data_IF_212149456613
#
_entry.id   IF_212149456613
#
_cell.length_a   1.000
_cell.length_b   1.000
_cell.length_c   1.000
_cell.angle_alpha   90.00
_cell.angle_beta   90.00
_cell.angle_gamma   90.00
#
_symmetry.space_group_name_H-M   'P 1'
#
loop_
_entity.id
_entity.type
_entity.pdbx_description
1 polymer ?
#
# COMPACT_ATOMS: atom_id res chain seq x y z
N UNK A 1 11.43 -43.91 32.53
CA UNK A 1 12.50 -42.99 31.81
C UNK A 1 12.50 -43.35 30.46
N UNK A 2 13.48 -44.38 30.05
CA UNK A 2 13.14 -44.21 28.24
C UNK A 2 12.46 -43.87 27.46
N UNK A 3 11.63 -44.24 27.54
CA UNK A 3 10.26 -43.95 26.49
C UNK A 3 9.44 -42.68 26.96
N UNK A 4 9.84 -41.92 28.05
CA UNK A 4 9.48 -40.36 28.41
C UNK A 4 10.10 -39.05 27.32
N UNK A 5 11.32 -39.92 27.14
CA UNK A 5 12.48 -39.09 25.88
C UNK A 5 12.34 -39.13 24.58
N UNK A 6 11.78 -40.27 24.26
CA UNK A 6 11.30 -40.60 23.21
C UNK A 6 9.70 -39.72 22.46
N UNK A 7 9.19 -39.43 23.22
CA UNK A 7 8.16 -38.93 23.04
C UNK A 7 8.15 -37.49 23.00
N UNK A 8 9.23 -36.72 24.02
CA UNK A 8 9.47 -35.34 23.81
C UNK A 8 9.89 -34.88 21.99
N UNK A 9 10.80 -35.97 21.64
CA UNK A 9 11.52 -36.14 20.25
C UNK A 9 10.68 -35.69 19.44
N UNK A 10 9.21 -36.15 19.44
CA UNK A 10 8.34 -36.29 18.17
C UNK A 10 7.19 -34.99 18.63
N UNK A 11 7.09 -34.30 19.55
CA UNK A 11 6.11 -33.05 19.69
C UNK A 11 7.03 -31.97 19.12
N UNK A 12 8.27 -32.04 18.76
CA UNK A 12 9.41 -31.09 18.18
C UNK A 12 9.10 -30.99 16.63
N UNK A 13 8.56 -31.96 15.74
CA UNK A 13 8.77 -31.72 14.31
C UNK A 13 7.01 -31.56 13.81
N UNK A 14 6.27 -30.98 14.68
CA UNK A 14 4.90 -30.86 14.36
C UNK A 14 4.39 -29.69 14.08
N UNK A 15 5.22 -28.32 14.23
CA UNK A 15 5.04 -26.85 14.00
C UNK A 15 5.58 -26.22 13.24
N UNK A 16 5.97 -26.64 12.05
CA UNK A 16 6.99 -25.61 10.91
C UNK A 16 5.82 -25.50 9.41
N UNK A 17 4.89 -26.79 9.13
CA UNK A 17 4.77 -26.36 7.80
C UNK A 17 3.88 -25.45 6.59
N UNK A 18 2.74 -25.37 7.35
CA UNK A 18 1.92 -24.79 7.04
C UNK A 18 1.76 -22.93 6.91
N UNK A 19 3.17 -22.18 7.22
CA UNK A 19 3.23 -20.98 7.70
C UNK A 19 4.25 -21.11 5.98
N UNK A 20 4.95 -21.71 5.95
CA UNK A 20 5.95 -22.03 4.26
C UNK A 20 5.04 -22.26 3.34
N UNK A 21 4.19 -22.94 3.73
CA UNK A 21 3.28 -23.32 2.01
C UNK A 21 2.26 -22.34 2.15
N UNK A 22 1.79 -21.08 3.07
CA UNK A 22 1.16 -19.98 2.52
C UNK A 22 1.88 -18.90 1.82
N UNK A 23 3.15 -18.60 2.42
CA UNK A 23 3.94 -18.24 1.61
C UNK A 23 4.29 -18.33 0.25
N UNK A 24 4.69 -19.20 -0.08
CA UNK A 24 5.42 -20.12 -1.51
C UNK A 24 4.06 -19.69 -2.51
N UNK A 25 2.65 -19.85 -2.03
CA UNK A 25 1.92 -19.83 -2.91
C UNK A 25 1.54 -17.81 -2.93
N UNK A 26 2.06 -17.37 -2.23
CA UNK A 26 1.89 -15.92 -2.38
C UNK A 26 2.85 -15.35 -3.30
N UNK A 27 4.42 -15.81 -3.03
CA UNK A 27 5.04 -15.64 -4.14
C UNK A 27 4.73 -16.11 -5.46
N UNK A 28 4.15 -17.09 -5.85
CA UNK A 28 3.99 -17.93 -6.82
C UNK A 28 2.99 -17.01 -7.48
N UNK A 29 1.97 -16.24 -6.64
CA UNK A 29 0.98 -15.63 -7.18
C UNK A 29 1.79 -14.51 -7.73
N UNK A 30 2.50 -13.72 -6.96
CA UNK A 30 3.14 -12.13 -7.26
C UNK A 30 3.79 -12.74 -8.68
N UNK A 31 4.70 -13.75 -8.85
CA UNK A 31 5.72 -13.76 -10.15
C UNK A 31 4.74 -14.21 -11.23
N UNK A 32 4.37 -15.03 -11.02
CA UNK A 32 3.14 -15.04 -12.28
C UNK A 32 2.45 -13.53 -12.89
N UNK A 33 1.77 -13.04 -11.95
CA UNK A 33 0.88 -12.17 -12.21
C UNK A 33 2.18 -10.42 -12.81
N UNK A 34 3.81 -10.60 -12.27
CA UNK A 34 4.45 -9.73 -12.32
C UNK A 34 4.56 -9.87 -13.71
N UNK A 35 5.11 -11.40 -14.22
CA UNK A 35 5.88 -11.80 -15.60
C UNK A 35 4.59 -11.30 -16.42
N UNK A 36 3.40 -11.89 -16.22
CA UNK A 36 2.43 -11.71 -17.14
C UNK A 36 2.33 -9.51 -17.51
N UNK A 37 2.11 -9.03 -16.55
CA UNK A 37 2.54 -7.13 -16.66
C UNK A 37 4.03 -6.89 -17.69
N UNK A 38 4.67 -7.83 -17.05
CA UNK A 38 6.12 -7.25 -17.78
C UNK A 38 6.21 -7.74 -19.31
N UNK A 39 4.67 -8.69 -19.87
CA UNK A 39 4.97 -8.94 -21.00
C UNK A 39 4.50 -7.47 -22.21
N UNK A 40 4.00 -6.69 -21.17
CA UNK A 40 3.54 -5.74 -22.07
C UNK A 40 4.83 -4.67 -21.81
N UNK A 41 5.27 -4.05 -23.11
CA UNK A 41 6.21 -2.93 -23.23
C UNK A 41 6.64 -1.64 -23.06
N UNK A 42 4.87 -1.84 -22.32
CA UNK A 42 4.95 -0.23 -21.81
C UNK A 42 5.53 -0.46 -20.63
N UNK A 43 5.71 -1.53 -19.62
CA UNK A 43 6.38 -1.78 -18.27
C UNK A 43 7.71 -2.52 -18.23
N UNK A 44 8.45 -2.05 -18.09
CA UNK A 44 9.96 -2.15 -17.26
C UNK A 44 10.03 -2.94 -16.35
N UNK A 45 9.49 -2.42 -15.41
CA UNK A 45 10.06 -2.96 -13.80
C UNK A 45 8.65 -2.71 -12.96
N UNK A 46 8.55 -3.83 -12.35
CA UNK A 46 7.64 -3.88 -11.35
C UNK A 46 7.78 -4.38 -9.66
N UNK A 47 7.55 -3.89 -8.93
CA UNK A 47 7.56 -4.24 -7.23
C UNK A 47 6.25 -4.59 -6.86
N UNK A 48 6.08 -6.00 -5.95
CA UNK A 48 4.39 -6.10 -5.60
C UNK A 48 5.22 -6.20 -4.34
N UNK A 49 4.49 -5.73 -3.10
CA UNK A 49 4.42 -5.80 -1.66
C UNK A 49 2.80 -6.55 -1.52
N UNK A 50 2.62 -7.91 -0.73
CA UNK A 50 1.50 -8.33 -0.42
C UNK A 50 1.96 -8.63 1.35
N UNK A 51 0.86 -7.51 1.85
CA UNK A 51 0.88 -8.53 3.50
C UNK A 51 -0.21 -9.14 3.77
N UNK A 52 -0.06 -10.73 4.39
CA UNK A 52 -1.15 -11.50 4.23
C UNK A 52 -1.08 -12.33 5.83
N UNK A 53 -1.69 -12.70 6.69
CA UNK A 53 -1.53 -13.71 8.21
C UNK A 53 -0.46 -13.22 9.05
N UNK A 54 -0.02 -11.60 8.95
CA UNK A 54 1.04 -11.08 9.68
C UNK A 54 2.48 -11.34 9.01
N UNK A 55 2.52 -11.27 7.49
CA UNK A 55 3.71 -11.64 7.17
C UNK A 55 3.63 -10.72 5.92
N UNK A 56 4.42 -10.13 5.32
CA UNK A 56 5.30 -9.77 4.07
C UNK A 56 6.09 -10.04 3.36
N UNK A 57 5.50 -10.30 2.02
CA UNK A 57 6.14 -10.97 0.87
C UNK A 57 6.37 -9.59 -0.10
N UNK A 58 7.58 -8.99 -0.44
CA UNK A 58 8.20 -8.20 -1.28
C UNK A 58 8.77 -9.02 -2.36
N UNK A 59 8.47 -8.71 -3.52
CA UNK A 59 9.60 -9.22 -4.61
C UNK A 59 9.64 -8.18 -5.99
N UNK A 60 10.60 -8.27 -6.62
CA UNK A 60 10.21 -6.76 -7.82
C UNK A 60 11.57 -7.75 -8.99
N UNK A 61 11.05 -7.24 -10.10
CA UNK A 61 11.42 -7.65 -11.33
C UNK A 61 11.12 -6.64 -12.50
N UNK A 62 12.04 -7.22 -13.49
CA UNK A 62 12.40 -6.18 -14.61
C UNK A 62 13.52 -5.25 -14.40
N UNK A 63 13.57 -4.32 -15.50
CA UNK A 63 14.65 -3.55 -14.70
C UNK A 63 14.13 -1.81 -14.85
N UNK A 64 14.49 -1.04 -14.06
CA UNK A 64 14.35 0.31 -14.02
C UNK A 64 14.80 1.23 -15.36
N UNK A 65 15.72 0.80 -16.14
CA UNK A 65 15.90 1.53 -17.22
C UNK A 65 16.26 0.23 -18.45
N UNK A 66 15.76 0.14 -19.61
CA UNK A 66 15.89 -0.53 -20.57
C UNK A 66 17.13 -0.96 -20.59
N UNK A 67 18.14 -2.24 -20.71
CA UNK A 67 19.36 -2.92 -21.08
C UNK A 67 20.12 -2.10 -20.15
N UNK A 68 20.00 -2.15 -18.91
CA UNK A 68 20.70 -1.31 -18.59
C UNK A 68 21.28 -2.49 -17.00
N UNK A 69 20.16 -3.18 -17.07
CA UNK A 69 20.43 -4.29 -15.49
C UNK A 69 19.90 -3.92 -14.64
N UNK A 70 19.75 -2.60 -14.45
CA UNK A 70 19.97 -2.08 -13.17
C UNK A 70 18.12 -2.30 -12.67
N UNK A 71 18.41 -3.48 -11.86
CA UNK A 71 17.44 -3.91 -11.06
C UNK A 71 16.04 -3.49 -10.07
N UNK A 72 15.16 -3.51 -9.97
CA UNK A 72 14.46 -2.89 -8.87
C UNK A 72 14.84 -3.68 -7.13
N UNK A 73 14.95 -2.64 -6.49
CA UNK A 73 15.05 -3.41 -5.07
C UNK A 73 14.16 -2.30 -3.95
N UNK A 74 14.01 -2.74 -2.60
CA UNK A 74 13.39 -2.50 -1.72
C UNK A 74 13.38 -0.91 -1.22
N UNK A 75 14.72 -0.40 -1.95
CA UNK A 75 14.97 1.34 -2.08
C UNK A 75 14.37 2.12 -3.28
N UNK A 76 13.82 1.29 -4.35
CA UNK A 76 13.70 2.06 -5.62
C UNK A 76 12.39 2.74 -5.28
N UNK A 77 12.25 4.19 -5.82
CA UNK A 77 11.10 5.26 -5.93
C UNK A 77 10.61 4.67 -6.81
N UNK A 78 9.34 4.96 -6.79
CA UNK A 78 7.96 4.95 -7.89
C UNK A 78 6.85 6.03 -7.14
N UNK A 79 6.83 6.97 -8.48
CA UNK A 79 5.75 8.05 -8.62
C UNK A 79 4.17 6.58 -8.29
N UNK A 80 3.79 7.28 -7.11
CA UNK A 80 2.20 6.75 -6.65
C UNK A 80 0.99 7.21 -7.39
N UNK A 81 1.36 8.70 -8.15
CA UNK A 81 0.14 9.07 -8.60
C UNK A 81 -0.87 9.39 -7.66
N UNK A 82 -2.20 9.12 -8.12
CA UNK A 82 -3.07 9.52 -7.29
C UNK A 82 -3.75 8.63 -6.08
N UNK A 83 -2.49 7.47 -5.61
CA UNK A 83 -2.67 6.97 -4.63
C UNK A 83 -1.88 8.13 -3.16
N UNK A 84 -1.33 9.00 -3.61
CA UNK A 84 -0.55 10.52 -3.06
C UNK A 84 -2.16 11.09 -2.38
N UNK A 85 -3.23 11.02 -2.73
CA UNK A 85 -4.40 11.53 -2.50
C UNK A 85 -5.01 11.04 -0.65
N UNK A 86 -4.29 9.66 -0.98
CA UNK A 86 -4.68 8.71 0.41
C UNK A 86 -4.06 9.55 1.95
N UNK A 87 -2.94 9.33 1.45
CA UNK A 87 -2.28 10.28 2.54
C UNK A 87 -2.44 12.09 2.90
N UNK A 88 -2.98 12.87 1.58
CA UNK A 88 -3.73 14.04 2.01
C UNK A 88 -4.89 14.07 2.68
N UNK A 89 -5.84 12.99 2.59
CA UNK A 89 -7.00 12.80 2.98
C UNK A 89 -6.27 12.39 4.52
N UNK A 90 -5.79 11.41 4.99
CA UNK A 90 -5.23 11.26 6.22
C UNK A 90 -4.86 12.43 6.54
N UNK A 91 -3.93 13.03 6.48
CA UNK A 91 -3.63 14.68 7.15
C UNK A 91 -4.92 15.90 7.55
N UNK A 92 -6.24 15.55 6.45
CA UNK A 92 -7.04 16.19 6.62
C UNK A 92 -7.98 15.04 7.89
N UNK A 93 -8.14 14.21 7.42
CA UNK A 93 -8.78 13.68 8.71
C UNK A 93 -8.11 13.73 10.32
N UNK A 94 -6.85 14.26 10.61
CA UNK A 94 -5.62 13.98 11.45
C UNK A 94 -6.03 15.59 12.00
N UNK A 95 -6.15 16.71 10.78
CA UNK A 95 -6.40 17.86 11.02
C UNK A 95 -7.53 18.10 12.03
N UNK A 96 -8.86 17.20 11.38
CA UNK A 96 -10.53 17.05 12.03
C UNK A 96 -10.18 16.73 13.73
N UNK A 97 -9.51 15.62 13.70
CA UNK A 97 -9.47 15.61 15.32
C UNK A 97 -8.65 16.32 16.08
N UNK A 98 -7.81 16.77 15.33
CA UNK A 98 -7.16 17.70 16.08
C UNK A 98 -7.80 18.80 15.92
N UNK A 99 -8.81 18.99 15.74
CA UNK A 99 -9.89 20.73 16.08
C UNK A 99 -9.38 21.41 15.44
N UNK A 100 -8.40 21.15 14.11
CA UNK A 100 -8.05 22.56 13.20
C UNK A 100 -8.99 22.92 12.85
N UNK A 101 -9.78 22.17 11.72
CA UNK A 101 -10.95 21.99 11.01
C UNK A 101 -12.05 21.07 11.01
N UNK A 102 -13.49 21.69 10.56
CA UNK A 102 -14.02 20.37 10.70
C UNK A 102 -14.54 20.68 9.27
N UNK A 103 -15.26 18.98 8.33
CA UNK A 103 -15.77 18.57 7.23
C UNK A 103 -16.78 19.78 6.88
N UNK A 104 -17.55 20.22 7.72
CA UNK A 104 -18.69 20.59 7.10
C UNK A 104 -18.54 22.83 7.18
N UNK A 105 -17.24 22.81 7.76
CA UNK A 105 -16.84 24.33 7.42
C UNK A 105 -16.82 24.88 5.69
N UNK A 106 -16.63 26.10 5.57
CA UNK A 106 -16.81 27.00 4.43
C UNK A 106 -15.25 26.79 3.85
N UNK A 107 -15.22 26.29 2.24
CA UNK A 107 -13.41 27.10 2.08
C UNK A 107 -13.31 28.08 2.18
N UNK A 108 -13.94 29.16 2.37
CA UNK A 108 -13.78 30.25 2.05
C UNK A 108 -13.07 30.58 3.26
N UNK A 109 -13.18 30.38 4.38
CA UNK A 109 -12.56 30.26 5.53
C UNK A 109 -11.22 30.29 5.62
N UNK A 110 -10.65 29.68 4.68
CA UNK A 110 -9.18 29.16 5.20
C UNK A 110 -8.26 29.76 3.85
N UNK A 111 -8.85 30.60 2.78
CA UNK A 111 -8.64 31.05 1.38
C UNK A 111 -8.02 32.37 2.49
N UNK A 112 -7.03 33.29 1.48
CA UNK A 112 -6.49 34.59 1.91
C UNK A 112 -7.58 35.30 1.02
N UNK A 113 -8.39 35.29 0.05
CA UNK A 113 -9.19 36.02 -0.84
C UNK A 113 -10.51 35.68 -0.23
N UNK A 114 -12.16 36.57 -0.76
CA UNK A 114 -13.26 36.04 -0.01
C UNK A 114 -13.48 34.76 -1.68
N UNK A 115 -12.99 34.58 -2.32
CA UNK A 115 -13.64 33.80 -3.39
C UNK A 115 -15.30 33.62 -3.62
N UNK A 116 -16.35 34.68 -3.61
CA UNK A 116 -17.71 34.28 -3.25
C UNK A 116 -17.83 33.54 -4.36
N UNK A 117 -17.61 33.10 -5.33
CA UNK A 117 -18.18 32.19 -6.35
C UNK A 117 -17.75 30.81 -5.91
N UNK A 118 -17.33 30.46 -5.05
CA UNK A 118 -17.12 29.28 -4.58
C UNK A 118 -17.93 28.59 -3.54
N UNK A 119 -19.33 28.35 -4.54
CA UNK A 119 -20.51 28.01 -4.15
C UNK A 119 -21.55 27.15 -5.17
N UNK A 120 -22.15 26.48 -5.15
CA UNK A 120 -23.12 25.87 -6.20
C UNK A 120 -24.81 26.34 -5.54
N UNK A 121 -25.55 27.21 -6.38
CA UNK A 121 -26.30 27.16 -6.31
C UNK A 121 -26.97 27.56 -4.75
N UNK A 122 -26.10 28.71 -3.91
CA UNK A 122 -25.97 29.38 -2.83
C UNK A 122 -25.23 28.47 -1.41
N UNK A 123 -25.30 27.40 -2.11
CA UNK A 123 -24.62 26.19 -1.20
C UNK A 123 -23.22 25.89 -0.86
N UNK A 124 -22.44 26.89 -0.38
CA UNK A 124 -20.94 26.74 -0.07
C UNK A 124 -19.80 25.51 -0.61
N UNK A 125 -19.20 25.67 -0.75
CA UNK A 125 -18.07 24.48 -1.18
C UNK A 125 -17.26 24.25 0.22
N UNK A 126 -17.71 22.80 0.74
CA UNK A 126 -16.87 22.62 2.37
C UNK A 126 -15.84 21.76 1.82
N UNK A 127 -15.16 21.63 2.97
CA UNK A 127 -14.09 20.57 3.10
C UNK A 127 -14.16 19.36 2.90
N UNK A 128 -15.29 19.05 3.27
CA UNK A 128 -15.68 17.18 2.84
C UNK A 128 -15.66 16.86 1.30
N UNK A 129 -16.04 17.90 0.47
CA UNK A 129 -16.25 18.56 -0.81
C UNK A 129 -14.74 17.79 -1.53
N UNK A 130 -13.98 18.79 -0.64
CA UNK A 130 -12.68 17.87 -1.42
C UNK A 130 -11.87 17.17 -1.53
N UNK A 131 -12.37 16.63 -0.54
CA UNK A 131 -11.44 15.06 0.00
C UNK A 131 -13.01 13.87 -0.35
N UNK A 132 -13.82 14.08 -1.37
CA UNK A 132 -14.90 12.88 -1.62
C UNK A 132 -15.29 13.29 -2.98
#
# INVERSE_FOLDING_TARGET
>A
MKYLITILFFVLLGCKSAQQINKQNVENAITKNAFQLLNDKRFHSVSVAVYKDGESTIKHFGELTIGKGNKPNDSTLYEIASVTKTFTGYIAAKAVLDKKINLDDDIRNYLDEPYPNLEFKGEPIKIKHLIT
#
